data_IF_873193149600
#
_entry.id   IF_873193149600
#
_cell.length_a   1.000
_cell.length_b   1.000
_cell.length_c   1.000
_cell.angle_alpha   90.00
_cell.angle_beta   90.00
_cell.angle_gamma   90.00
#
_symmetry.space_group_name_H-M   'P 1'
#
loop_
_entity.id
_entity.type
_entity.pdbx_description
1 polymer ?
#
# COMPACT_ATOMS: atom_id res chain seq x y z
N UNK A 1 -46.02 -24.91 49.60
CA UNK A 1 -47.26 -23.82 50.21
C UNK A 1 -46.26 -23.61 51.15
N UNK A 2 -45.49 -21.95 51.33
CA UNK A 2 -44.52 -21.43 52.40
C UNK A 2 -43.48 -22.19 52.25
N UNK A 3 -42.29 -21.33 51.44
CA UNK A 3 -40.73 -21.28 52.11
C UNK A 3 -40.57 -19.66 52.13
N UNK A 4 -40.20 -18.85 52.88
CA UNK A 4 -40.08 -17.82 53.25
C UNK A 4 -38.60 -17.84 53.96
N UNK A 5 -38.33 -16.51 53.73
CA UNK A 5 -36.33 -16.59 53.41
C UNK A 5 -35.64 -16.46 54.68
N UNK A 6 -34.22 -17.00 54.36
CA UNK A 6 -33.02 -17.01 55.25
C UNK A 6 -32.45 -15.44 55.04
N UNK A 7 -32.43 -15.16 56.33
CA UNK A 7 -31.36 -13.77 56.61
C UNK A 7 -29.79 -14.33 56.95
N UNK A 8 -28.64 -13.72 55.68
CA UNK A 8 -27.16 -14.00 56.27
C UNK A 8 -26.61 -12.97 56.01
N UNK A 9 -26.34 -11.87 56.82
CA UNK A 9 -25.19 -11.42 56.97
C UNK A 9 -23.99 -11.05 55.46
N UNK A 10 -23.76 -9.98 55.51
CA UNK A 10 -22.84 -8.94 54.54
C UNK A 10 -21.79 -9.03 54.87
N UNK A 11 -20.41 -9.42 54.95
CA UNK A 11 -19.03 -9.27 54.91
C UNK A 11 -18.45 -7.76 54.63
N UNK A 12 -17.59 -7.29 56.02
CA UNK A 12 -16.92 -5.78 55.70
C UNK A 12 -16.18 -5.37 54.47
N UNK A 13 -16.02 -4.29 54.54
CA UNK A 13 -15.33 -4.11 52.93
C UNK A 13 -13.68 -3.67 53.64
N UNK A 14 -12.63 -4.32 52.58
CA UNK A 14 -11.18 -4.45 52.50
C UNK A 14 -10.55 -2.61 52.62
N UNK A 15 -9.66 -2.79 53.84
CA UNK A 15 -9.15 -1.15 53.95
C UNK A 15 -8.31 -0.32 52.66
N UNK A 16 -8.59 0.66 52.89
CA UNK A 16 -7.96 1.64 51.97
C UNK A 16 -6.33 1.32 51.81
N UNK A 17 -5.87 1.44 50.76
CA UNK A 17 -4.47 1.17 50.61
C UNK A 17 -4.04 2.98 50.06
N UNK A 18 -3.93 3.73 50.85
CA UNK A 18 -3.01 4.79 50.22
C UNK A 18 -1.17 4.44 50.29
N UNK A 19 -1.21 4.61 48.61
CA UNK A 19 0.33 4.46 48.31
C UNK A 19 0.30 4.42 47.15
N UNK A 20 1.10 5.22 46.31
CA UNK A 20 1.85 5.46 44.73
C UNK A 20 1.16 5.79 43.82
N UNK A 21 0.83 7.11 43.38
CA UNK A 21 0.53 8.18 43.02
C UNK A 21 1.78 8.47 41.68
N UNK A 22 2.52 7.86 41.85
CA UNK A 22 4.14 8.36 41.52
C UNK A 22 4.66 7.40 40.07
N UNK A 23 3.64 7.69 38.88
CA UNK A 23 4.52 7.48 37.89
C UNK A 23 3.36 7.66 36.34
N UNK A 24 3.05 8.85 36.11
CA UNK A 24 2.12 9.40 35.52
C UNK A 24 2.86 10.89 34.33
N UNK A 25 4.34 10.54 34.34
CA UNK A 25 5.04 11.48 33.77
C UNK A 25 5.11 10.87 32.19
N UNK A 26 3.52 10.23 32.09
CA UNK A 26 3.90 10.18 30.18
C UNK A 26 3.94 11.33 29.64
N UNK A 27 5.01 11.65 29.30
CA UNK A 27 5.95 12.60 28.45
C UNK A 27 5.00 11.97 26.86
N UNK A 28 3.65 12.81 26.67
CA UNK A 28 2.89 12.76 25.30
C UNK A 28 3.46 13.94 24.94
N UNK A 29 3.71 13.05 23.38
CA UNK A 29 4.62 14.62 22.43
C UNK A 29 3.17 14.15 21.71
N UNK A 30 2.78 15.71 21.98
CA UNK A 30 1.43 16.06 21.25
C UNK A 30 1.87 16.92 20.06
N UNK A 31 2.55 16.50 19.41
CA UNK A 31 3.24 16.90 17.88
C UNK A 31 2.93 16.33 16.86
N UNK A 32 2.62 14.85 17.25
CA UNK A 32 2.13 13.56 15.57
C UNK A 32 0.37 13.84 15.62
N UNK A 33 -0.22 15.13 16.33
CA UNK A 33 -1.95 15.29 15.70
C UNK A 33 -2.00 15.63 14.16
N UNK A 34 -1.11 16.35 13.43
CA UNK A 34 -1.66 16.29 12.08
C UNK A 34 -1.11 15.66 11.17
N UNK A 35 -0.21 15.11 11.54
CA UNK A 35 0.42 13.94 10.71
C UNK A 35 0.13 12.64 10.64
N UNK A 36 -0.52 12.12 11.35
CA UNK A 36 -1.90 10.70 11.73
C UNK A 36 -3.02 11.35 10.55
N UNK A 37 -3.76 12.61 10.53
CA UNK A 37 -4.78 12.66 9.45
C UNK A 37 -4.55 13.10 8.04
N UNK A 38 -3.38 13.39 8.25
CA UNK A 38 -2.79 13.64 6.58
C UNK A 38 -2.65 12.42 5.86
N UNK A 39 -2.14 11.41 6.55
CA UNK A 39 -1.88 9.90 6.61
C UNK A 39 -3.07 9.08 5.68
N UNK A 40 -3.83 9.32 6.21
CA UNK A 40 -5.28 8.82 6.92
C UNK A 40 -6.17 9.24 5.40
N UNK A 41 -5.89 10.42 5.29
CA UNK A 41 -6.63 11.39 4.03
C UNK A 41 -5.72 11.26 2.78
N UNK A 42 -4.65 10.72 2.89
CA UNK A 42 -3.78 10.33 1.36
C UNK A 42 -3.79 8.82 1.21
N UNK A 43 -4.41 7.59 2.43
CA UNK A 43 -5.03 6.60 1.94
C UNK A 43 -6.26 6.33 1.01
N UNK A 44 -7.15 7.72 1.82
CA UNK A 44 -8.59 7.37 1.12
C UNK A 44 -8.49 8.04 -0.23
N UNK A 45 -8.08 9.25 -0.33
CA UNK A 45 -7.97 9.69 -1.05
C UNK A 45 -6.94 8.90 -2.72
N UNK A 46 -6.33 7.83 -2.54
CA UNK A 46 -5.60 6.93 -3.21
C UNK A 46 -6.54 5.71 -3.65
N UNK A 47 -7.33 5.38 -2.76
CA UNK A 47 -8.16 4.29 -2.34
C UNK A 47 -9.44 4.43 -3.79
N UNK A 48 -9.75 5.71 -3.33
CA UNK A 48 -11.09 6.44 -4.35
C UNK A 48 -10.26 6.78 -5.70
N UNK A 49 -9.44 7.30 -6.03
CA UNK A 49 -8.70 7.24 -7.16
C UNK A 49 -8.57 5.67 -7.61
N UNK A 50 -7.94 4.65 -7.04
CA UNK A 50 -8.09 3.53 -7.64
C UNK A 50 -9.61 2.71 -8.17
N UNK A 51 -10.16 2.96 -6.97
CA UNK A 51 -11.61 2.58 -7.18
C UNK A 51 -12.22 3.07 -8.61
N UNK A 52 -12.10 4.47 -8.46
CA UNK A 52 -13.07 5.25 -9.51
C UNK A 52 -12.17 5.11 -10.85
N UNK A 53 -11.07 4.74 -10.69
CA UNK A 53 -10.52 4.24 -12.49
C UNK A 53 -10.97 2.58 -12.89
N UNK A 54 -10.92 1.57 -11.62
CA UNK A 54 -11.70 0.21 -12.16
C UNK A 54 -12.59 0.60 -12.06
N UNK A 55 -13.71 1.25 -11.62
CA UNK A 55 -14.69 1.37 -11.80
C UNK A 55 -15.54 1.79 -13.05
N UNK A 56 -15.07 2.48 -13.74
CA UNK A 56 -15.11 3.84 -14.96
C UNK A 56 -14.54 2.78 -16.28
N UNK A 57 -13.45 1.65 -16.15
CA UNK A 57 -13.24 0.68 -17.13
C UNK A 57 -14.52 -0.19 -16.97
N UNK A 58 -14.87 -1.13 -15.73
CA UNK A 58 -16.05 -1.80 -16.04
C UNK A 58 -17.06 -1.49 -16.39
N UNK A 59 -17.52 -0.42 -15.69
CA UNK A 59 -19.26 0.73 -16.61
C UNK A 59 -18.72 0.24 -18.12
N UNK A 60 -17.16 0.80 -18.61
CA UNK A 60 -17.57 0.78 -20.12
C UNK A 60 -17.08 -0.49 -20.35
N UNK A 61 -16.47 -1.37 -20.20
CA UNK A 61 -16.81 -3.03 -20.69
C UNK A 61 -18.40 -3.43 -20.83
N UNK A 62 -18.83 -3.01 -20.14
CA UNK A 62 -20.09 -3.92 -19.13
C UNK A 62 -21.02 -2.93 -20.06
N UNK A 63 -21.03 -1.60 -20.80
CA UNK A 63 -22.27 -1.41 -20.73
C UNK A 63 -22.20 -1.49 -22.65
N UNK A 64 -20.66 -1.91 -22.95
CA UNK A 64 -20.41 -2.11 -24.41
C UNK A 64 -21.11 -3.74 -24.54
N UNK A 65 -20.96 -4.41 -23.31
CA UNK A 65 -21.28 -6.07 -23.39
C UNK A 65 -23.31 -6.01 -23.52
N UNK A 66 -23.70 -4.96 -22.47
CA UNK A 66 -25.39 -4.50 -22.49
C UNK A 66 -25.67 -3.96 -23.72
N UNK A 67 -25.38 -3.14 -24.28
CA UNK A 67 -25.56 -2.46 -25.65
C UNK A 67 -25.39 -3.61 -26.95
N UNK A 68 -24.57 -4.46 -26.85
CA UNK A 68 -24.46 -5.55 -27.80
C UNK A 68 -25.45 -6.63 -27.72
N UNK A 69 -25.63 -6.87 -26.41
CA UNK A 69 -26.67 -7.40 -25.91
C UNK A 69 -27.87 -7.31 -26.83
N UNK A 70 -28.08 -6.01 -26.00
CA UNK A 70 -29.35 -5.52 -26.84
C UNK A 70 -29.58 -5.44 -28.11
N UNK A 71 -28.71 -4.79 -28.45
CA UNK A 71 -28.48 -4.85 -30.45
C UNK A 71 -28.91 -6.75 -30.93
N UNK A 72 -28.00 -7.21 -30.22
CA UNK A 72 -28.39 -8.83 -30.95
C UNK A 72 -29.64 -9.18 -30.91
N UNK A 73 -30.25 -8.94 -29.56
CA UNK A 73 -31.87 -9.09 -29.36
C UNK A 73 -32.64 -8.60 -29.77
N UNK A 74 -32.65 -7.86 -30.71
CA UNK A 74 -33.49 -6.43 -31.67
C UNK A 74 -33.53 -7.45 -33.31
N UNK A 75 -32.36 -8.32 -33.36
CA UNK A 75 -32.19 -8.17 -34.73
C UNK A 75 -32.86 -9.79 -34.61
N UNK A 76 -32.42 -10.73 -33.52
CA UNK A 76 -32.72 -12.29 -33.62
C UNK A 76 -34.39 -12.44 -33.18
N UNK A 77 -35.01 -11.99 -32.15
CA UNK A 77 -36.50 -11.78 -31.98
C UNK A 77 -36.88 -10.98 -31.93
N UNK A 78 -38.08 -11.10 -33.26
CA UNK A 78 -39.31 -10.26 -33.27
C UNK A 78 -40.37 -9.72 -32.04
N UNK A 79 -39.91 -10.36 -30.87
CA UNK A 79 -41.06 -10.03 -29.75
C UNK A 79 -40.35 -8.87 -29.37
N UNK A 80 -39.06 -8.92 -28.97
CA UNK A 80 -37.81 -7.69 -28.10
C UNK A 80 -37.90 -6.46 -29.42
N UNK A 81 -38.01 -6.79 -30.69
CA UNK A 81 -37.97 -5.62 -31.49
C UNK A 81 -39.26 -4.99 -31.13
N UNK A 82 -40.21 -5.41 -31.03
CA UNK A 82 -41.93 -3.97 -30.59
C UNK A 82 -41.82 -3.75 -29.79
N UNK A 83 -40.27 -4.32 -28.67
CA UNK A 83 -40.70 -3.82 -27.38
C UNK A 83 -39.97 -2.31 -27.03
N UNK A 84 -40.62 -1.15 -26.49
CA UNK A 84 -40.05 0.35 -26.22
C UNK A 84 -38.76 0.51 -26.42
N UNK A 85 -38.34 1.62 -26.80
CA UNK A 85 -36.65 2.26 -26.92
C UNK A 85 -36.56 2.29 -24.87
N UNK A 86 -37.36 2.87 -24.12
CA UNK A 86 -36.51 2.73 -22.92
C UNK A 86 -36.39 1.32 -22.45
N UNK A 87 -37.17 0.33 -22.66
CA UNK A 87 -36.71 -0.80 -21.93
C UNK A 87 -35.58 -1.64 -21.89
N UNK A 88 -35.44 -1.32 -23.82
CA UNK A 88 -34.18 -1.20 -24.28
C UNK A 88 -32.29 -0.90 -23.45
N UNK A 89 -32.79 0.42 -23.34
CA UNK A 89 -32.27 1.88 -22.38
C UNK A 89 -32.24 1.25 -21.11
N UNK A 90 -32.96 1.05 -20.45
CA UNK A 90 -33.22 0.32 -18.92
C UNK A 90 -32.03 -0.99 -18.96
N UNK A 91 -32.38 -2.02 -19.45
CA UNK A 91 -31.77 -3.25 -19.54
C UNK A 91 -29.99 -2.67 -19.54
N UNK A 92 -29.77 -1.64 -20.42
CA UNK A 92 -28.44 -1.59 -20.89
C UNK A 92 -27.70 -0.52 -19.44
N UNK A 93 -28.47 0.18 -19.14
CA UNK A 93 -28.11 0.58 -17.53
C UNK A 93 -27.93 -0.20 -16.63
N UNK A 94 -28.49 -1.21 -16.23
CA UNK A 94 -28.79 -2.32 -15.97
C UNK A 94 -27.11 -2.80 -15.81
N UNK A 95 -26.97 -3.52 -16.83
CA UNK A 95 -25.48 -3.95 -17.19
C UNK A 95 -24.41 -2.27 -16.90
N UNK A 96 -24.61 -1.12 -16.96
CA UNK A 96 -23.57 -0.40 -17.03
C UNK A 96 -23.54 -0.12 -15.40
N UNK A 97 -24.12 -0.03 -14.69
CA UNK A 97 -24.21 -0.20 -13.03
C UNK A 97 -23.41 -1.18 -12.79
N UNK A 98 -23.83 -2.00 -12.99
CA UNK A 98 -23.38 -3.37 -12.48
C UNK A 98 -21.67 -3.72 -12.37
N UNK A 99 -21.60 -2.98 -14.43
CA UNK A 99 -19.98 -3.35 -14.77
C UNK A 99 -19.49 -2.22 -13.73
N UNK A 100 -19.75 -0.70 -13.17
CA UNK A 100 -19.28 -0.06 -12.40
C UNK A 100 -19.32 -0.32 -10.53
N UNK A 101 -20.02 -1.29 -10.22
CA UNK A 101 -19.82 -1.77 -9.20
C UNK A 101 -19.29 -2.85 -8.97
N UNK A 102 -19.28 -3.83 -10.11
CA UNK A 102 -17.99 -4.90 -9.77
C UNK A 102 -16.66 -4.69 -10.09
N UNK A 103 -16.84 -3.64 -10.74
CA UNK A 103 -15.07 -3.04 -11.18
C UNK A 103 -14.94 -2.20 -10.11
N UNK A 104 -15.44 -1.89 -9.34
CA UNK A 104 -14.64 -1.24 -8.34
C UNK A 104 -14.33 -2.23 -7.17
N UNK A 105 -15.23 -2.76 -7.01
CA UNK A 105 -15.33 -3.95 -5.98
C UNK A 105 -13.59 -4.72 -6.23
N UNK A 106 -13.93 -5.23 -7.82
CA UNK A 106 -12.80 -5.87 -7.75
C UNK A 106 -11.39 -5.50 -7.40
N UNK A 107 -11.23 -4.42 -7.55
CA UNK A 107 -9.59 -3.51 -7.13
C UNK A 107 -9.21 -3.71 -4.96
N UNK A 108 -10.63 -3.37 -4.46
CA UNK A 108 -10.50 -3.11 -3.14
C UNK A 108 -10.15 -4.53 -3.07
N UNK A 109 -10.81 -6.08 -3.15
CA UNK A 109 -10.48 -6.65 -3.20
C UNK A 109 -9.03 -7.77 -3.65
N UNK A 110 -8.80 -6.98 -4.95
CA UNK A 110 -7.41 -7.21 -5.24
C UNK A 110 -6.00 -6.86 -4.34
N UNK A 111 -6.52 -5.33 -3.91
CA UNK A 111 -5.45 -4.44 -3.09
C UNK A 111 -5.67 -5.25 -2.10
N UNK A 112 -6.55 -5.73 -1.10
CA UNK A 112 -6.41 -6.43 -0.09
C UNK A 112 -5.56 -7.81 0.08
N UNK A 113 -5.89 -8.54 -1.14
CA UNK A 113 -5.54 -10.50 -1.56
C UNK A 113 -4.04 -10.00 -1.91
N UNK A 114 -3.73 -8.57 -2.63
CA UNK A 114 -1.85 -8.36 -2.65
C UNK A 114 -1.44 -8.09 -1.70
N UNK A 115 -1.90 -7.18 -0.73
CA UNK A 115 -1.13 -7.00 0.78
C UNK A 115 -1.00 -8.29 1.64
N UNK A 116 -1.96 -8.96 1.56
CA UNK A 116 -1.84 -10.21 2.24
C UNK A 116 -1.13 -11.08 1.77
N UNK A 117 -0.48 -11.02 0.26
CA UNK A 117 0.04 -12.10 -0.53
C UNK A 117 1.60 -11.62 -0.22
N UNK A 118 1.98 -10.17 -0.12
CA UNK A 118 3.07 -9.57 0.31
C UNK A 118 3.40 -9.89 2.16
N UNK A 119 2.51 -10.03 2.29
CA UNK A 119 3.00 -9.86 3.97
C UNK A 119 3.19 -11.77 4.35
N UNK A 120 2.61 -12.52 3.22
CA UNK A 120 2.58 -14.30 3.83
C UNK A 120 4.43 -14.53 2.98
N UNK A 121 4.21 -13.73 2.14
CA UNK A 121 5.94 -13.95 1.09
C UNK A 121 6.64 -13.23 1.95
N UNK A 122 6.92 -12.36 2.58
CA UNK A 122 7.58 -11.81 3.73
C UNK A 122 7.78 -13.30 4.98
N UNK A 123 6.82 -13.52 5.58
CA UNK A 123 6.69 -14.46 6.55
C UNK A 123 7.35 -15.08 5.97
N UNK A 124 7.28 -16.29 4.46
CA UNK A 124 7.59 -17.19 4.35
C UNK A 124 8.74 -17.34 4.35
N UNK A 125 9.60 -16.36 3.53
CA UNK A 125 11.06 -15.81 3.51
C UNK A 125 11.80 -15.65 5.32
N UNK A 126 11.56 -15.19 5.92
CA UNK A 126 11.81 -15.14 7.23
C UNK A 126 11.86 -16.61 7.91
N UNK A 127 10.50 -17.20 7.90
CA UNK A 127 10.89 -18.70 8.14
C UNK A 127 11.75 -19.65 7.50
N UNK A 128 12.00 -19.43 6.12
CA UNK A 128 12.63 -20.54 5.71
C UNK A 128 14.40 -19.86 6.26
N UNK A 129 14.44 -18.37 5.97
CA UNK A 129 15.98 -18.26 6.75
C UNK A 129 16.26 -18.19 8.46
N UNK A 130 15.24 -18.22 8.89
CA UNK A 130 15.36 -18.52 9.99
C UNK A 130 15.57 -19.47 10.69
N UNK A 131 14.73 -20.81 9.70
CA UNK A 131 14.73 -21.80 10.05
C UNK A 131 16.48 -22.70 9.75
N UNK A 132 16.36 -22.25 8.55
CA UNK A 132 18.20 -22.11 8.09
C UNK A 132 18.94 -22.04 9.25
N UNK A 133 18.95 -21.07 10.04
CA UNK A 133 20.02 -20.76 11.31
C UNK A 133 19.42 -21.60 12.67
N UNK A 134 18.15 -22.36 12.67
CA UNK A 134 18.22 -23.43 14.06
C UNK A 134 17.06 -22.46 14.66
N UNK A 135 16.85 -21.15 14.04
CA UNK A 135 16.03 -20.27 14.83
C UNK A 135 14.74 -20.37 15.05
N UNK A 136 13.62 -20.37 16.07
CA UNK A 136 12.11 -20.98 16.07
C UNK A 136 11.61 -19.51 15.38
N UNK A 137 10.97 -19.64 14.33
CA UNK A 137 10.21 -18.41 13.71
C UNK A 137 9.21 -17.75 14.35
N UNK A 138 9.35 -17.13 15.90
CA UNK A 138 8.30 -16.43 16.18
C UNK A 138 7.77 -14.90 15.94
N UNK A 139 7.06 -14.29 16.11
CA UNK A 139 6.92 -13.52 15.60
C UNK A 139 7.81 -12.00 15.69
N UNK A 140 8.03 -12.00 17.25
CA UNK A 140 9.51 -11.02 17.31
C UNK A 140 10.70 -11.15 16.60
N UNK A 141 11.04 -12.52 15.70
CA UNK A 141 11.77 -13.16 15.45
C UNK A 141 11.76 -12.52 14.22
N UNK A 142 10.58 -12.95 13.62
CA UNK A 142 10.65 -12.27 12.08
C UNK A 142 10.76 -10.89 11.94
N UNK A 143 10.22 -10.28 13.13
CA UNK A 143 10.64 -8.38 12.99
C UNK A 143 12.02 -8.25 12.94
N UNK A 144 12.43 -8.46 14.09
CA UNK A 144 13.57 -8.75 13.99
C UNK A 144 14.35 -8.73 13.09
N UNK A 145 14.80 -10.01 11.83
CA UNK A 145 14.92 -10.34 10.82
C UNK A 145 14.36 -9.17 9.98
N UNK A 146 13.54 -9.00 9.65
CA UNK A 146 12.84 -7.82 8.80
C UNK A 146 13.75 -6.64 9.31
N UNK A 147 13.85 -6.14 10.03
CA UNK A 147 14.71 -4.60 10.66
C UNK A 147 15.82 -5.08 9.98
N UNK A 148 16.79 -5.97 10.50
CA UNK A 148 18.28 -6.39 10.50
C UNK A 148 18.01 -6.60 8.43
N UNK A 149 17.20 -7.00 7.70
CA UNK A 149 17.36 -6.90 6.44
C UNK A 149 16.59 -5.93 5.75
N UNK A 150 16.31 -4.90 6.57
CA UNK A 150 16.10 -3.60 6.08
C UNK A 150 17.38 -2.69 6.01
N UNK A 151 18.09 -2.37 7.16
CA UNK A 151 19.58 -2.38 7.17
C UNK A 151 20.46 -2.48 6.44
N UNK A 152 20.48 -4.03 5.81
CA UNK A 152 21.03 -4.48 5.07
C UNK A 152 21.20 -3.77 3.64
N UNK A 153 19.89 -3.77 3.32
CA UNK A 153 19.47 -2.97 1.77
C UNK A 153 19.57 -1.50 2.22
N UNK A 154 19.48 -1.16 2.93
CA UNK A 154 20.05 0.52 3.40
C UNK A 154 21.32 0.73 3.29
N UNK A 155 22.21 0.00 3.16
CA UNK A 155 23.41 -0.14 3.53
C UNK A 155 24.48 -0.44 1.70
N UNK A 156 23.71 -1.88 1.33
CA UNK A 156 24.11 -1.94 0.17
C UNK A 156 23.58 -1.00 -0.87
N UNK A 157 22.36 0.07 -0.75
CA UNK A 157 22.28 1.34 -1.57
C UNK A 157 23.04 2.44 -1.22
N UNK A 158 23.67 2.72 -0.19
CA UNK A 158 24.78 3.52 0.05
C UNK A 158 26.12 3.69 -0.47
N UNK A 159 26.26 2.37 -0.28
CA UNK A 159 27.65 1.95 -1.41
C UNK A 159 27.46 1.91 -2.93
N UNK A 160 26.67 1.73 -3.04
CA UNK A 160 26.21 1.35 -4.89
C UNK A 160 26.50 3.11 -4.92
N UNK A 161 25.89 3.85 -4.31
CA UNK A 161 25.70 4.95 -3.97
C UNK A 161 27.49 6.17 -4.23
N UNK A 162 27.61 5.37 -3.09
CA UNK A 162 29.19 5.97 -2.89
C UNK A 162 29.92 5.50 -4.37
N UNK A 163 30.31 4.54 -4.35
CA UNK A 163 30.93 3.89 -5.68
C UNK A 163 30.45 4.64 -6.56
N UNK A 164 29.07 5.25 -7.64
CA UNK A 164 28.71 5.96 -8.62
C UNK A 164 29.13 7.24 -8.59
N UNK A 165 29.14 7.75 -7.20
CA UNK A 165 29.95 9.19 -6.70
C UNK A 165 31.09 9.32 -6.91
N UNK A 166 31.87 8.58 -6.57
CA UNK A 166 33.52 7.40 -6.94
C UNK A 166 34.09 7.70 -8.41
N UNK A 167 33.12 7.38 -9.09
CA UNK A 167 33.10 7.11 -10.65
C UNK A 167 33.12 7.99 -11.22
N UNK A 168 31.92 9.05 -10.65
CA UNK A 168 31.50 10.14 -11.92
C UNK A 168 32.73 10.62 -11.43
N UNK A 169 33.38 11.45 -9.80
CA UNK A 169 34.27 12.55 -9.61
C UNK A 169 35.79 11.78 -10.02
N UNK A 170 36.24 10.41 -10.14
CA UNK A 170 37.21 9.90 -11.09
C UNK A 170 37.18 10.68 -12.75
N UNK A 171 35.54 10.72 -13.19
CA UNK A 171 35.13 10.83 -14.93
C UNK A 171 35.54 12.40 -15.05
N UNK A 172 35.45 13.24 -13.73
CA UNK A 172 35.19 14.49 -13.59
C UNK A 172 37.21 14.95 -14.04
N UNK A 173 37.78 14.44 -13.34
CA UNK A 173 38.87 14.87 -12.90
C UNK A 173 39.78 14.27 -14.34
N UNK A 174 39.48 13.13 -14.94
CA UNK A 174 40.20 12.71 -16.84
C UNK A 174 39.55 13.26 -17.73
N UNK A 175 38.44 14.38 -17.34
CA UNK A 175 38.00 14.97 -18.53
C UNK A 175 38.87 16.47 -18.29
N UNK A 176 38.92 16.71 -16.91
CA UNK A 176 39.96 18.10 -16.73
C UNK A 176 41.03 18.05 -17.08
N UNK A 177 41.62 16.88 -16.99
CA UNK A 177 43.18 16.64 -17.54
C UNK A 177 43.25 16.82 -18.99
N UNK A 178 42.12 16.26 -19.51
CA UNK A 178 42.04 16.04 -21.22
C UNK A 178 42.31 17.21 -21.85
N UNK A 179 41.35 18.42 -20.93
CA UNK A 179 41.08 19.68 -21.34
C UNK A 179 42.35 20.53 -20.95
N UNK A 180 42.94 19.99 -19.90
CA UNK A 180 44.71 20.97 -19.79
C UNK A 180 45.36 20.36 -20.95
N UNK A 181 45.68 19.31 -21.28
CA UNK A 181 46.17 18.24 -22.23
C UNK A 181 45.66 19.55 -23.63
N UNK A 182 44.61 19.38 -24.27
CA UNK A 182 43.92 20.35 -24.78
C UNK A 182 44.40 22.02 -25.20
N UNK A 183 44.40 22.32 -23.86
CA UNK A 183 44.67 24.03 -23.95
C UNK A 183 46.03 23.91 -24.17
N UNK A 184 47.06 23.38 -23.26
CA UNK A 184 48.72 23.17 -23.48
C UNK A 184 49.11 23.08 -25.05
N UNK A 185 48.46 22.05 -25.71
CA UNK A 185 48.48 21.61 -27.20
C UNK A 185 48.89 23.14 -27.99
N UNK A 186 47.61 23.33 -27.94
CA UNK A 186 46.76 24.99 -28.75
C UNK A 186 48.03 25.81 -27.70
N UNK A 187 48.76 25.97 -27.14
CA UNK A 187 49.21 27.32 -26.43
C UNK A 187 50.79 26.82 -27.40
N UNK A 188 51.09 25.94 -27.71
CA UNK A 188 52.88 25.63 -27.91
C UNK A 188 52.25 25.90 -29.62
N UNK A 189 51.47 25.97 -30.39
CA UNK A 189 51.21 26.16 -31.67
C UNK A 189 51.36 27.55 -32.26
N UNK A 190 51.26 28.57 -30.97
CA UNK A 190 51.16 29.85 -31.19
C UNK A 190 51.94 30.53 -30.68
N UNK A 191 53.39 29.73 -30.68
CA UNK A 191 54.49 30.27 -29.94
C UNK A 191 55.65 29.69 -30.94
N UNK A 192 55.01 29.34 -31.92
CA UNK A 192 56.49 28.88 -32.80
C UNK A 192 55.69 29.20 -34.47
N UNK A 193 54.55 30.16 -34.43
CA UNK A 193 54.44 30.78 -35.55
C UNK A 193 55.01 32.43 -35.68
#
# INVERSE_FOLDING_TARGET
MSDAPSDAAAPPPPPSAAGSSASAMSTSTLGSAPQRKRHRDDHVQYAYTIQREAGLRGMLIWTIAGASTVFMAHHLFPLVRRQTLAGKAFLTSGFTIFGLCTGAESVLQHHETQQRSEENLIRDRARAELGRRGVVASEAEIERWRTSERDKLIERLRREREEQRRLRDVGKVQQEREQQEAVKAVGQVETEG
#
